data_IF_644598653554
#
_entry.id   IF_644598653554
#
_cell.length_a   1.000
_cell.length_b   1.000
_cell.length_c   1.000
_cell.angle_alpha   90.00
_cell.angle_beta   90.00
_cell.angle_gamma   90.00
#
_symmetry.space_group_name_H-M   'P 1'
#
loop_
_entity.id
_entity.type
_entity.pdbx_description
1 polymer ?
#
# COMPACT_ATOMS: atom_id res chain seq x y z
N UNK A 1 -6.46 -41.25 -11.73
CA UNK A 1 -5.65 -40.42 -11.55
C UNK A 1 -6.96 -39.12 -11.02
N UNK A 2 -6.74 -38.37 -10.02
CA UNK A 2 -7.48 -37.34 -9.50
C UNK A 2 -6.37 -35.85 -10.47
N UNK A 3 -7.37 -35.24 -11.31
CA UNK A 3 -7.71 -34.52 -12.18
C UNK A 3 -6.39 -33.08 -11.28
N UNK A 4 -5.16 -32.67 -11.57
CA UNK A 4 -4.51 -31.85 -11.37
C UNK A 4 -5.27 -30.17 -11.03
N UNK A 5 -5.57 -30.01 -9.66
CA UNK A 5 -6.87 -28.90 -9.08
C UNK A 5 -5.89 -27.65 -9.96
N UNK A 6 -6.94 -27.23 -10.72
CA UNK A 6 -6.84 -25.58 -11.68
C UNK A 6 -7.42 -24.74 -10.35
N UNK A 7 -6.03 -23.53 -10.15
CA UNK A 7 -6.59 -22.69 -9.15
C UNK A 7 -7.16 -21.10 -10.13
N UNK A 8 -7.96 -20.67 -10.01
CA UNK A 8 -8.33 -19.11 -10.84
C UNK A 8 -8.02 -18.07 -10.23
N UNK A 9 -6.73 -16.96 -10.26
CA UNK A 9 -6.98 -16.01 -9.18
C UNK A 9 -7.08 -14.87 -10.11
N UNK A 10 -7.90 -13.92 -9.47
CA UNK A 10 -8.65 -12.74 -9.97
C UNK A 10 -8.07 -11.62 -9.29
N UNK A 11 -7.23 -10.51 -10.17
CA UNK A 11 -6.86 -9.50 -9.95
C UNK A 11 -4.59 -10.11 -9.75
N UNK A 12 -4.05 -9.23 -10.86
CA UNK A 12 -2.46 -9.79 -10.91
C UNK A 12 -1.70 -8.56 -10.10
N UNK A 13 -2.75 -7.64 -9.03
CA UNK A 13 -1.32 -6.74 -8.61
C UNK A 13 -0.85 -7.39 -7.66
N UNK A 14 0.11 -7.13 -6.53
CA UNK A 14 0.77 -7.98 -5.55
C UNK A 14 0.39 -9.02 -4.62
N UNK A 15 -0.67 -9.08 -4.13
CA UNK A 15 -1.45 -9.96 -3.51
C UNK A 15 -2.00 -11.54 -4.50
N UNK A 16 -2.21 -10.99 -5.76
CA UNK A 16 -2.57 -12.14 -6.83
C UNK A 16 -1.62 -12.87 -7.16
N UNK A 17 -0.52 -12.02 -7.83
CA UNK A 17 1.45 -12.27 -8.08
C UNK A 17 2.31 -13.15 -7.02
N UNK A 18 2.13 -12.46 -5.86
CA UNK A 18 2.43 -13.21 -5.01
C UNK A 18 2.08 -14.87 -4.34
N UNK A 19 0.44 -14.99 -4.59
CA UNK A 19 0.03 -16.38 -4.00
C UNK A 19 -0.06 -17.21 -5.32
N UNK A 20 0.28 -16.17 -6.67
CA UNK A 20 0.52 -17.30 -7.86
C UNK A 20 2.01 -18.03 -7.57
N UNK A 21 2.88 -17.80 -7.20
CA UNK A 21 4.29 -17.78 -7.07
C UNK A 21 4.71 -18.59 -5.96
N UNK A 22 3.93 -18.57 -4.54
CA UNK A 22 3.56 -19.53 -3.60
C UNK A 22 3.14 -20.63 -4.01
N UNK A 23 2.09 -21.31 -4.38
CA UNK A 23 1.09 -22.08 -4.76
C UNK A 23 2.58 -22.79 -6.11
N UNK A 24 2.70 -22.47 -6.74
CA UNK A 24 4.37 -23.09 -7.70
C UNK A 24 5.49 -23.48 -6.71
N UNK A 25 5.71 -22.77 -5.54
CA UNK A 25 6.60 -22.78 -4.75
C UNK A 25 6.22 -24.42 -3.87
N UNK A 26 5.13 -24.22 -3.38
CA UNK A 26 4.40 -24.96 -2.73
C UNK A 26 4.14 -26.61 -3.32
N UNK A 27 3.70 -26.30 -4.21
CA UNK A 27 3.31 -27.80 -5.14
C UNK A 27 3.78 -27.76 -6.88
N UNK A 28 4.93 -27.40 -6.95
CA UNK A 28 5.41 -27.35 -8.11
C UNK A 28 4.81 -28.37 -9.45
N UNK A 29 4.17 -29.38 -8.95
CA UNK A 29 3.76 -30.20 -10.04
C UNK A 29 2.00 -30.80 -9.37
N UNK A 30 1.52 -30.19 -8.07
CA UNK A 30 0.55 -30.83 -7.82
C UNK A 30 -1.15 -29.67 -8.40
N UNK A 31 -0.84 -28.52 -9.01
CA UNK A 31 -1.77 -27.38 -9.14
C UNK A 31 -1.83 -26.50 -10.80
N UNK A 32 -2.13 -26.35 -11.29
CA UNK A 32 -2.56 -25.86 -12.86
C UNK A 32 -3.20 -24.22 -11.80
N UNK A 33 -2.67 -22.94 -12.48
CA UNK A 33 -2.76 -21.95 -11.94
C UNK A 33 -2.86 -20.74 -13.01
N UNK A 34 -4.23 -20.02 -13.20
CA UNK A 34 -4.51 -19.04 -13.76
C UNK A 34 -4.56 -17.71 -13.22
N UNK A 35 -3.76 -16.95 -13.34
CA UNK A 35 -3.96 -15.36 -13.25
C UNK A 35 -4.86 -14.42 -14.44
N UNK A 36 -6.25 -14.21 -14.02
CA UNK A 36 -6.70 -13.06 -14.49
C UNK A 36 -6.13 -11.71 -14.05
N UNK A 37 -5.16 -10.80 -15.16
CA UNK A 37 -5.06 -9.35 -15.30
C UNK A 37 -5.11 -9.25 -16.43
N UNK A 38 -5.69 -7.52 -16.51
CA UNK A 38 -5.50 -7.01 -17.67
C UNK A 38 -4.39 -6.28 -18.38
N UNK A 39 -3.47 -6.05 -17.12
CA UNK A 39 -2.39 -5.38 -17.83
C UNK A 39 -1.47 -6.30 -17.76
N UNK A 40 -0.52 -5.63 -19.03
CA UNK A 40 0.87 -6.17 -19.41
C UNK A 40 1.86 -7.37 -18.36
N UNK A 41 1.69 -7.03 -17.28
CA UNK A 41 2.77 -7.66 -16.50
C UNK A 41 2.02 -7.51 -15.21
N UNK A 42 1.69 -8.84 -14.39
CA UNK A 42 1.69 -9.00 -13.15
C UNK A 42 2.78 -8.10 -11.78
N UNK A 43 1.99 -8.31 -10.84
CA UNK A 43 3.24 -8.14 -9.13
C UNK A 43 2.51 -6.39 -8.78
N UNK A 44 2.40 -5.31 -9.90
CA UNK A 44 2.29 -4.42 -9.55
C UNK A 44 1.23 -3.68 -8.69
N UNK A 45 -0.22 -4.27 -9.89
CA UNK A 45 -1.54 -3.60 -9.17
C UNK A 45 -1.48 -1.93 -8.92
N UNK A 46 -2.36 -1.83 -8.29
CA UNK A 46 -3.06 0.16 -8.56
C UNK A 46 -1.72 0.72 -7.41
N UNK A 47 -1.00 -0.48 -6.38
CA UNK A 47 -0.21 0.75 -5.16
C UNK A 47 1.15 0.58 -5.99
N UNK A 48 2.04 -0.13 -6.94
CA UNK A 48 3.00 0.07 -7.43
C UNK A 48 3.52 0.08 -9.14
N UNK A 49 2.03 0.33 -10.01
CA UNK A 49 2.24 1.00 -11.20
C UNK A 49 2.30 2.16 -11.31
N UNK A 50 3.06 2.93 -10.11
CA UNK A 50 2.72 4.23 -10.79
C UNK A 50 4.29 4.40 -11.49
N UNK A 51 4.30 5.71 -11.94
CA UNK A 51 5.64 5.88 -13.22
C UNK A 51 6.33 7.25 -11.84
N UNK A 52 5.69 7.62 -11.49
CA UNK A 52 5.73 9.42 -10.79
C UNK A 52 7.29 8.73 -9.68
N UNK A 53 8.23 9.49 -10.06
CA UNK A 53 9.50 9.65 -9.33
C UNK A 53 9.44 9.69 -7.80
N UNK A 54 8.50 10.71 -7.06
CA UNK A 54 7.81 10.91 -5.78
C UNK A 54 7.11 10.08 -4.72
N UNK A 55 6.40 9.37 -5.56
CA UNK A 55 6.14 7.91 -5.19
C UNK A 55 6.92 6.96 -4.36
N UNK A 56 7.14 6.53 -3.17
CA UNK A 56 7.71 5.99 -2.58
C UNK A 56 7.41 5.06 -1.91
N UNK A 57 7.76 3.63 -1.55
CA UNK A 57 7.13 2.48 -0.92
C UNK A 57 7.26 3.07 0.58
N UNK A 58 6.47 2.82 1.31
CA UNK A 58 6.27 3.12 2.77
C UNK A 58 7.20 2.85 4.03
N UNK A 59 8.10 1.59 3.72
CA UNK A 59 8.51 0.98 4.36
C UNK A 59 9.92 0.73 4.00
N UNK A 60 10.70 0.72 4.64
CA UNK A 60 11.91 0.23 4.37
C UNK A 60 12.50 -1.07 3.05
N UNK A 61 13.09 -0.82 1.67
CA UNK A 61 13.09 -2.23 1.03
C UNK A 61 13.40 -3.94 1.73
N UNK A 62 14.66 -3.33 2.51
CA UNK A 62 14.42 -4.81 3.26
C UNK A 62 13.38 -5.35 4.09
N UNK A 63 12.35 -4.75 4.23
CA UNK A 63 10.79 -4.70 4.98
C UNK A 63 10.11 -5.75 4.23
N UNK A 64 10.07 -5.31 2.58
CA UNK A 64 9.26 -5.94 1.64
C UNK A 64 9.99 -7.19 1.14
N UNK A 65 8.77 -7.60 1.17
CA UNK A 65 9.21 -9.65 1.00
C UNK A 65 8.03 -10.15 0.15
N UNK A 66 8.85 -11.31 -0.68
CA UNK A 66 7.60 -12.06 -1.03
C UNK A 66 7.59 -13.46 -0.50
N UNK A 67 6.56 -14.12 0.15
CA UNK A 67 6.69 -15.56 0.94
C UNK A 67 7.87 -16.28 0.27
N UNK A 68 8.10 -17.21 1.10
CA UNK A 68 9.79 -17.61 0.96
C UNK A 68 10.97 -17.24 0.16
N UNK A 69 11.38 -16.15 0.18
CA UNK A 69 12.07 -15.44 -0.30
C UNK A 69 13.07 -14.85 1.23
N UNK A 70 14.87 -14.82 1.15
CA UNK A 70 15.38 -14.41 2.26
C UNK A 70 15.12 -13.58 2.37
N UNK A 71 14.89 -12.59 3.62
CA UNK A 71 14.98 -11.73 4.06
C UNK A 71 15.80 -10.56 3.51
N UNK A 72 15.18 -9.36 3.14
CA UNK A 72 15.82 -8.02 2.58
C UNK A 72 15.96 -8.44 0.80
N UNK A 73 15.35 -9.92 0.93
CA UNK A 73 15.92 -10.28 -1.04
C UNK A 73 15.20 -8.75 -1.58
N UNK A 74 14.41 -7.91 -1.30
CA UNK A 74 14.27 -6.94 -2.54
C UNK A 74 15.20 -6.04 -3.07
N UNK A 75 15.27 -5.41 -1.16
CA UNK A 75 16.78 -4.60 -1.08
C UNK A 75 17.80 -4.82 -1.87
N UNK A 76 18.51 -6.18 -1.82
CA UNK A 76 19.60 -6.40 -2.35
C UNK A 76 19.05 -6.51 -3.88
N UNK A 77 18.38 -6.81 -3.84
CA UNK A 77 18.09 -6.83 -5.98
C UNK A 77 18.01 -5.43 -6.37
N UNK A 78 17.42 -4.36 -5.40
CA UNK A 78 17.07 -3.25 -5.73
C UNK A 78 18.32 -2.63 -5.46
N UNK A 79 19.61 -2.83 -5.17
CA UNK A 79 20.52 -2.32 -5.21
C UNK A 79 21.69 -2.84 -5.98
N UNK A 80 21.31 -4.16 -6.74
CA UNK A 80 22.11 -4.05 -8.26
C UNK A 80 21.19 -3.82 -9.20
N UNK A 81 20.37 -2.89 -9.80
CA UNK A 81 19.23 -1.91 -10.44
C UNK A 81 19.88 -0.99 -10.66
N UNK A 82 20.14 -0.44 -12.34
CA UNK A 82 20.76 0.60 -12.38
C UNK A 82 20.00 1.69 -11.85
N UNK A 83 18.81 1.53 -11.38
CA UNK A 83 17.55 2.50 -11.02
C UNK A 83 17.86 2.63 -9.56
N UNK A 84 19.01 2.02 -9.04
CA UNK A 84 20.01 2.44 -7.61
C UNK A 84 20.64 3.76 -7.96
N UNK A 85 21.37 3.71 -8.71
CA UNK A 85 22.54 4.31 -8.84
C UNK A 85 22.39 5.75 -9.09
N UNK A 86 20.54 5.82 -9.80
CA UNK A 86 20.32 6.95 -10.40
C UNK A 86 19.74 7.91 -9.61
N UNK A 87 18.80 7.11 -8.36
CA UNK A 87 18.08 7.29 -7.57
C UNK A 87 18.52 7.61 -5.97
N UNK A 88 19.72 9.07 -6.48
CA UNK A 88 20.41 9.42 -5.15
C UNK A 88 19.39 9.62 -3.89
N UNK A 89 17.79 9.90 -3.44
CA UNK A 89 17.15 9.77 -2.39
C UNK A 89 16.91 8.55 -1.99
N UNK A 90 17.27 7.74 -2.39
CA UNK A 90 16.43 6.21 -2.39
C UNK A 90 17.30 6.01 -0.68
N UNK A 91 18.80 5.76 -0.96
CA UNK A 91 19.46 5.76 0.05
C UNK A 91 19.45 6.59 1.42
N UNK A 92 19.09 6.22 2.72
CA UNK A 92 19.03 7.02 3.23
C UNK A 92 20.28 6.91 4.78
N UNK A 93 20.57 8.29 5.39
CA UNK A 93 21.76 8.29 5.81
C UNK A 93 22.32 7.44 7.33
N UNK A 94 21.05 6.96 7.60
CA UNK A 94 20.73 5.82 8.65
C UNK A 94 20.86 4.15 7.65
N UNK A 95 20.87 4.51 6.62
CA UNK A 95 21.64 3.38 5.32
C UNK A 95 20.14 2.74 5.14
N UNK A 96 19.10 3.05 5.40
CA UNK A 96 17.89 2.33 5.00
C UNK A 96 17.80 2.78 3.70
N UNK A 97 16.83 1.98 2.82
CA UNK A 97 16.42 2.28 1.56
C UNK A 97 14.54 2.79 1.32
N UNK A 98 14.77 3.30 0.69
CA UNK A 98 13.40 3.95 0.22
C UNK A 98 12.97 4.04 -1.10
N UNK A 99 12.95 3.14 -1.96
CA UNK A 99 12.55 2.90 -3.49
C UNK A 99 11.44 3.41 -4.31
N UNK A 100 11.58 4.21 -5.70
CA UNK A 100 10.07 4.43 -5.68
C UNK A 100 9.22 3.52 -6.30
N UNK A 101 8.32 3.01 -5.59
CA UNK A 101 7.09 2.40 -5.67
C UNK A 101 6.88 1.42 -7.01
N UNK A 102 7.18 1.79 -8.30
CA UNK A 102 7.44 1.17 -9.59
C UNK A 102 8.13 0.20 -9.70
N UNK A 103 9.65 0.42 -8.70
CA UNK A 103 10.80 -0.73 -8.37
C UNK A 103 10.71 -1.96 -7.63
N UNK A 104 9.36 -1.94 -6.69
CA UNK A 104 8.93 -2.78 -5.71
C UNK A 104 7.79 -3.53 -7.08
N UNK A 105 7.08 -2.91 -7.94
CA UNK A 105 6.23 -3.38 -8.69
C UNK A 105 6.97 -4.34 -9.97
N UNK A 106 8.10 -3.91 -10.09
CA UNK A 106 9.09 -4.34 -11.31
C UNK A 106 9.94 -5.69 -10.52
N UNK A 107 10.25 -5.82 -9.52
CA UNK A 107 10.63 -7.03 -8.67
C UNK A 107 9.81 -7.55 -8.38
N UNK A 108 8.81 -7.62 -8.28
CA UNK A 108 7.50 -8.95 -8.51
C UNK A 108 7.11 -9.25 -9.39
N UNK A 109 6.92 -8.51 -10.81
CA UNK A 109 7.06 -8.66 -12.34
C UNK A 109 7.64 -9.84 -12.45
N UNK A 110 9.22 -9.29 -12.18
CA UNK A 110 9.64 -10.48 -12.79
C UNK A 110 9.92 -11.72 -11.53
N UNK A 111 9.94 -11.51 -10.29
CA UNK A 111 9.86 -12.83 -9.63
C UNK A 111 8.71 -13.60 -10.30
N UNK A 112 7.74 -13.19 -10.58
CA UNK A 112 6.47 -13.64 -11.50
C UNK A 112 6.80 -14.61 -13.17
N UNK A 113 7.60 -13.82 -13.72
CA UNK A 113 8.12 -13.97 -14.72
C UNK A 113 9.13 -15.29 -14.44
N UNK A 114 9.76 -15.24 -13.76
CA UNK A 114 10.52 -16.51 -13.54
C UNK A 114 10.14 -17.65 -12.44
N UNK A 115 9.44 -17.63 -12.46
CA UNK A 115 7.97 -18.71 -12.04
C UNK A 115 6.82 -19.04 -12.40
N UNK A 116 6.75 -18.53 -13.52
CA UNK A 116 6.07 -18.59 -14.92
C UNK A 116 6.68 -19.63 -15.98
N UNK A 117 8.18 -19.26 -15.98
CA UNK A 117 9.02 -19.67 -16.99
C UNK A 117 9.38 -21.09 -16.46
N UNK A 118 9.78 -21.46 -15.27
CA UNK A 118 9.93 -22.76 -14.23
C UNK A 118 9.02 -23.87 -14.24
N UNK A 119 7.64 -22.97 -14.43
CA UNK A 119 6.18 -23.97 -14.21
C UNK A 119 5.90 -24.69 -14.94
N UNK A 120 6.99 -25.15 -16.64
CA UNK A 120 6.67 -26.00 -17.16
C UNK A 120 4.64 -25.46 -18.23
N UNK A 121 4.72 -24.27 -17.99
CA UNK A 121 3.20 -24.69 -18.83
C UNK A 121 1.89 -23.94 -17.47
N UNK A 122 2.39 -24.49 -16.10
CA UNK A 122 1.29 -24.44 -15.03
C UNK A 122 0.95 -23.74 -14.68
N UNK A 123 1.75 -22.19 -14.55
CA UNK A 123 0.93 -20.74 -14.78
C UNK A 123 1.30 -20.31 -15.93
N UNK A 124 -0.05 -19.68 -16.11
CA UNK A 124 -0.31 -18.80 -17.40
C UNK A 124 -1.31 -17.39 -17.03
N UNK A 125 -0.53 -16.26 -16.95
CA UNK A 125 -1.51 -14.93 -17.25
C UNK A 125 -2.06 -14.93 -17.90
N UNK A 126 -3.54 -14.54 -17.60
CA UNK A 126 -4.48 -14.10 -19.27
C UNK A 126 -4.59 -12.71 -18.84
N UNK A 127 -4.36 -11.96 -20.15
CA UNK A 127 -4.87 -10.56 -20.04
C UNK A 127 -6.15 -10.01 -20.31
N UNK A 128 -6.96 -10.69 -19.44
CA UNK A 128 -7.90 -10.47 -19.45
C UNK A 128 -9.20 -9.88 -18.21
N UNK A 129 -10.40 -9.57 -17.79
CA UNK A 129 -10.95 -9.47 -16.68
C UNK A 129 -11.94 -10.28 -16.48
N UNK A 130 -11.76 -10.86 -15.19
CA UNK A 130 -12.94 -11.73 -15.21
C UNK A 130 -14.61 -10.55 -14.95
N UNK A 131 -15.55 -11.07 -15.02
CA UNK A 131 -17.11 -10.47 -15.11
C UNK A 131 -18.28 -11.24 -14.36
N UNK A 132 -18.03 -12.38 -14.10
CA UNK A 132 -18.63 -13.22 -13.22
C UNK A 132 -18.07 -14.56 -12.96
N UNK A 133 -18.60 -15.15 -11.73
CA UNK A 133 -18.54 -16.29 -10.97
C UNK A 133 -19.84 -16.86 -10.71
N UNK A 134 -19.86 -18.15 -11.70
CA UNK A 134 -21.61 -19.04 -11.42
C UNK A 134 -20.57 -20.42 -11.64
N UNK A 135 -21.27 -20.99 -10.52
CA UNK A 135 -21.27 -22.60 -10.37
C UNK A 135 -20.01 -23.06 -10.61
N UNK A 136 -19.00 -22.66 -10.03
CA UNK A 136 -17.18 -22.78 -10.21
C UNK A 136 -16.67 -22.35 -11.49
N UNK A 137 -17.54 -21.59 -12.57
CA UNK A 137 -16.66 -20.83 -14.01
C UNK A 137 -16.64 -19.52 -13.57
N UNK A 138 -15.63 -19.14 -13.89
CA UNK A 138 -15.44 -17.38 -14.53
C UNK A 138 -15.77 -17.22 -15.80
N UNK A 139 -16.13 -16.35 -15.80
CA UNK A 139 -16.65 -16.00 -17.11
C UNK A 139 -15.83 -14.49 -17.15
N UNK A 140 -14.88 -14.29 -17.93
CA UNK A 140 -14.39 -13.40 -18.78
C UNK A 140 -14.66 -12.62 -19.43
N UNK A 141 -14.12 -10.97 -19.65
CA UNK A 141 -14.44 -9.80 -20.76
C UNK A 141 -14.42 -10.55 -21.69
N UNK A 142 -13.64 -10.93 -22.23
CA UNK A 142 -12.96 -11.52 -23.74
C UNK A 142 -13.87 -13.03 -24.25
N UNK A 143 -15.14 -13.27 -23.31
CA UNK A 143 -16.09 -14.21 -23.35
C UNK A 143 -15.27 -15.47 -23.28
N UNK A 144 -14.10 -15.60 -22.29
CA UNK A 144 -13.72 -17.25 -22.26
C UNK A 144 -14.43 -17.81 -20.67
N UNK A 145 -14.59 -18.82 -20.80
CA UNK A 145 -15.32 -19.02 -19.76
C UNK A 145 -14.19 -20.64 -19.17
N UNK A 146 -13.74 -19.82 -17.85
CA UNK A 146 -12.61 -21.09 -16.83
C UNK A 146 -13.61 -21.66 -16.02
N UNK A 147 -13.99 -23.13 -15.69
CA UNK A 147 -14.03 -23.62 -14.61
C UNK A 147 -12.36 -23.68 -13.64
N UNK A 148 -13.13 -23.70 -12.37
CA UNK A 148 -11.98 -23.18 -11.36
C UNK A 148 -12.12 -24.21 -10.39
N UNK A 149 -11.30 -25.46 -9.85
CA UNK A 149 -11.51 -25.64 -8.34
C UNK A 149 -11.30 -25.36 -7.25
N UNK A 150 -10.74 -23.73 -7.29
CA UNK A 150 -10.52 -22.73 -6.28
C UNK A 150 -10.40 -21.68 -6.86
N UNK A 151 -11.41 -20.27 -6.42
CA UNK A 151 -11.12 -19.23 -6.72
C UNK A 151 -10.48 -18.23 -5.82
N UNK A 152 -9.20 -17.62 -6.26
CA UNK A 152 -8.72 -16.84 -5.35
C UNK A 152 -9.55 -15.14 -5.89
N UNK A 153 -9.87 -14.55 -5.06
CA UNK A 153 -9.76 -13.36 -5.04
C UNK A 153 -9.31 -12.19 -4.64
N UNK A 154 -8.14 -11.59 -5.53
CA UNK A 154 -6.74 -10.89 -5.30
C UNK A 154 -7.13 -9.17 -5.43
N UNK A 155 -8.71 -9.48 -5.73
CA UNK A 155 -9.18 -7.58 -6.29
C UNK A 155 -9.35 -6.56 -5.51
N UNK A 156 -7.87 -6.01 -4.90
CA UNK A 156 -8.20 -5.62 -3.33
C UNK A 156 -7.51 -4.15 -4.10
N UNK A 157 -8.29 -3.18 -2.80
CA UNK A 157 -8.05 -1.46 -3.11
C UNK A 157 -8.23 -1.11 -4.60
N UNK A 158 -9.84 -0.35 -4.91
CA UNK A 158 -9.70 0.04 -6.36
C UNK A 158 -8.64 1.49 -6.21
N UNK A 159 -8.48 2.10 -7.56
CA UNK A 159 -8.61 3.72 -7.61
C UNK A 159 -9.52 4.35 -6.95
N UNK A 160 -8.52 5.76 -6.40
CA UNK A 160 -9.58 6.35 -5.75
C UNK A 160 -10.97 6.84 -6.59
N UNK A 161 -12.18 7.23 -5.79
CA UNK A 161 -13.58 7.42 -6.51
C UNK A 161 -14.00 8.69 -5.64
N UNK A 162 -14.73 9.26 -6.25
CA UNK A 162 -14.90 10.41 -5.61
C UNK A 162 -16.49 10.12 -4.39
N UNK A 163 -16.14 11.11 -3.61
CA UNK A 163 -17.23 10.37 -2.11
C UNK A 163 -18.39 10.81 -3.10
N UNK A 164 -19.63 10.23 -2.29
CA UNK A 164 -21.06 10.85 -3.11
C UNK A 164 -21.35 12.42 -2.84
N UNK A 165 -20.85 12.99 -1.81
CA UNK A 165 -20.90 14.48 -1.74
C UNK A 165 -20.21 15.33 -2.93
N UNK A 166 -19.44 14.76 -3.33
CA UNK A 166 -18.58 15.49 -4.47
C UNK A 166 -18.74 15.30 -5.90
N UNK A 167 -20.05 14.45 -5.97
CA UNK A 167 -20.70 13.83 -7.26
C UNK A 167 -21.42 14.46 -8.01
N UNK A 168 -21.98 15.94 -7.84
CA UNK A 168 -22.00 16.89 -8.15
C UNK A 168 -21.08 18.07 -9.20
N UNK A 169 -19.97 17.90 -8.82
CA UNK A 169 -18.58 18.39 -9.78
C UNK A 169 -17.81 17.57 -9.96
N UNK A 170 -18.48 15.95 -10.12
CA UNK A 170 -17.62 15.57 -11.18
C UNK A 170 -16.96 15.54 -12.57
N UNK A 171 -18.01 17.07 -13.16
CA UNK A 171 -17.51 17.65 -14.49
C UNK A 171 -16.99 18.54 -14.13
N UNK A 172 -16.39 18.95 -13.55
CA UNK A 172 -16.21 20.54 -13.25
C UNK A 172 -14.50 20.35 -13.69
N UNK A 173 -13.89 20.99 -14.49
CA UNK A 173 -12.80 20.78 -14.89
C UNK A 173 -11.59 21.28 -14.17
N UNK A 174 -11.99 21.79 -12.54
CA UNK A 174 -10.48 21.62 -11.55
C UNK A 174 -10.89 20.53 -10.76
N UNK A 175 -12.01 19.13 -10.81
CA UNK A 175 -11.93 18.37 -10.16
C UNK A 175 -11.33 17.45 -10.74
N UNK A 176 -9.95 16.88 -9.99
CA UNK A 176 -9.20 15.56 -10.01
C UNK A 176 -9.98 14.51 -9.03
N UNK A 177 -10.59 13.61 -9.82
CA UNK A 177 -11.00 12.26 -9.02
C UNK A 177 -9.81 11.58 -8.57
N UNK A 178 -8.97 11.11 -9.64
CA UNK A 178 -8.08 10.56 -9.45
C UNK A 178 -6.60 10.83 -9.68
N UNK A 179 -5.96 11.67 -8.30
CA UNK A 179 -4.35 11.99 -8.83
C UNK A 179 -3.60 10.98 -9.33
N UNK A 180 -3.43 9.95 -9.04
CA UNK A 180 -2.58 8.47 -9.99
C UNK A 180 -2.76 8.76 -11.13
N UNK A 181 -3.54 9.41 -11.94
CA UNK A 181 -3.47 9.37 -13.37
C UNK A 181 -1.99 10.07 -14.01
N UNK A 182 -1.38 8.88 -15.02
CA UNK A 182 -0.27 9.86 -15.53
C UNK A 182 -0.85 11.04 -15.85
N UNK A 183 -0.41 12.80 -15.29
CA UNK A 183 -0.33 13.80 -15.57
C UNK A 183 -1.32 14.75 -15.15
N UNK A 184 -2.27 13.59 -14.40
CA UNK A 184 -3.23 14.40 -13.97
C UNK A 184 -3.46 15.91 -13.26
N UNK A 185 -1.80 15.85 -12.83
CA UNK A 185 -1.73 16.89 -11.74
C UNK A 185 -1.03 18.41 -12.76
N UNK A 186 -0.35 17.90 -13.75
CA UNK A 186 0.80 18.69 -14.70
C UNK A 186 0.30 20.34 -14.87
N UNK A 187 -1.49 19.83 -15.22
CA UNK A 187 -2.32 21.03 -15.65
C UNK A 187 -2.39 22.12 -14.56
N UNK A 188 -2.03 21.58 -13.35
CA UNK A 188 -2.58 22.75 -12.28
C UNK A 188 -1.68 23.70 -11.99
N UNK A 189 -2.14 24.92 -12.17
CA UNK A 189 -0.58 25.88 -12.51
C UNK A 189 0.18 26.29 -10.92
N UNK A 190 1.45 26.36 -11.29
CA UNK A 190 2.33 27.04 -10.15
C UNK A 190 1.85 27.59 -8.92
N UNK A 191 1.42 28.46 -9.20
CA UNK A 191 0.23 29.56 -7.97
C UNK A 191 -0.98 29.37 -8.00
N UNK A 192 -1.58 28.21 -8.41
CA UNK A 192 -3.00 27.88 -8.03
C UNK A 192 -3.39 27.61 -6.67
N UNK A 193 -4.44 27.51 -6.14
CA UNK A 193 -4.54 27.21 -4.46
C UNK A 193 -5.74 26.03 -5.23
N UNK A 194 -4.84 25.03 -4.41
CA UNK A 194 -5.65 23.47 -4.26
C UNK A 194 -6.00 22.83 -2.81
N UNK A 195 -7.06 22.61 -3.04
CA UNK A 195 -7.56 21.72 -2.10
C UNK A 195 -7.49 20.31 -2.21
N UNK A 196 -7.24 19.56 -1.67
CA UNK A 196 -6.73 17.83 -1.62
C UNK A 196 -8.06 17.66 -0.38
N UNK A 197 -8.65 16.91 -0.68
CA UNK A 197 -9.74 15.88 0.19
C UNK A 197 -9.08 14.26 0.71
N UNK A 198 -8.67 14.54 2.07
CA UNK A 198 -8.51 13.40 2.43
C UNK A 198 -7.03 13.95 3.31
N UNK A 199 -6.45 12.75 3.98
CA UNK A 199 -5.29 13.19 4.84
C UNK A 199 -4.43 12.32 4.43
N UNK A 200 -4.67 11.07 4.12
CA UNK A 200 -3.59 10.00 4.19
C UNK A 200 -2.54 10.25 3.45
N UNK A 201 -1.85 8.86 2.69
CA UNK A 201 -0.69 8.57 2.20
C UNK A 201 -0.82 9.00 0.59
N UNK A 202 -2.37 9.03 -0.11
CA UNK A 202 -2.49 9.76 -1.27
C UNK A 202 -2.41 11.15 -1.52
N UNK A 203 -2.84 11.69 -0.36
CA UNK A 203 -2.28 13.14 -0.15
C UNK A 203 -1.16 13.57 -0.31
N UNK A 204 -0.40 12.81 0.76
CA UNK A 204 1.05 13.32 0.66
C UNK A 204 1.76 12.79 -0.40
N UNK A 205 1.51 11.80 -1.16
CA UNK A 205 1.85 11.71 -2.39
C UNK A 205 1.43 12.85 -3.63
N UNK A 206 0.41 13.19 -3.81
CA UNK A 206 0.06 14.47 -4.42
C UNK A 206 0.74 15.54 -4.25
N UNK A 207 0.84 15.89 -2.59
CA UNK A 207 1.88 16.88 -2.62
C UNK A 207 3.46 16.73 -2.72
N UNK A 208 3.52 15.54 -2.43
CA UNK A 208 5.03 15.43 -3.29
C UNK A 208 5.39 15.82 -5.10
N UNK A 209 4.19 15.11 -5.32
CA UNK A 209 4.25 15.01 -7.17
C UNK A 209 4.04 16.96 -7.46
N UNK A 210 3.14 17.43 -6.95
CA UNK A 210 2.74 18.90 -7.33
C UNK A 210 4.22 19.39 -6.65
N UNK A 211 5.10 18.98 -5.69
CA UNK A 211 6.43 19.88 -5.00
C UNK A 211 7.37 20.15 -6.14
N UNK A 212 7.67 18.43 -6.65
CA UNK A 212 8.49 18.31 -8.24
C UNK A 212 8.20 18.86 -9.25
N UNK A 213 6.52 18.95 -9.37
CA UNK A 213 6.02 19.60 -10.26
C UNK A 213 6.69 21.31 -10.37
N UNK A 214 7.09 22.02 -9.64
CA UNK A 214 6.86 23.55 -9.19
C UNK A 214 5.85 23.92 -8.61
N UNK A 215 5.38 23.16 -8.45
CA UNK A 215 4.03 24.17 -7.30
C UNK A 215 4.08 24.96 -6.13
N UNK A 216 3.86 25.96 -6.01
CA UNK A 216 3.98 26.81 -5.20
C UNK A 216 2.73 27.94 -4.22
N UNK A 217 1.72 27.56 -4.94
CA UNK A 217 0.75 27.97 -4.65
C UNK A 217 -0.14 27.49 -3.26
N UNK A 218 -0.97 28.02 -2.45
CA UNK A 218 -1.55 27.33 -1.14
C UNK A 218 -1.78 26.41 -1.10
N UNK A 219 -1.62 25.40 -0.28
CA UNK A 219 -2.51 24.09 -0.35
C UNK A 219 -3.14 23.68 0.83
N UNK A 220 -4.63 22.85 0.82
CA UNK A 220 -5.41 23.12 2.07
C UNK A 220 -5.77 21.64 1.63
N UNK A 221 -4.85 20.63 2.94
CA UNK A 221 -5.61 19.22 2.97
C UNK A 221 -6.74 19.06 4.15
N UNK A 222 -7.95 18.52 3.74
CA UNK A 222 -8.65 18.59 5.17
C UNK A 222 -9.19 16.74 4.88
N UNK A 223 -9.70 16.58 6.24
CA UNK A 223 -10.37 15.21 6.18
C UNK A 223 -11.50 15.53 7.96
N UNK A 224 -11.67 14.37 8.22
CA UNK A 224 -13.05 14.25 9.03
C UNK A 224 -12.48 14.90 10.33
N UNK A 225 -11.07 14.43 10.81
CA UNK A 225 -10.17 14.50 12.17
C UNK A 225 -8.79 15.67 11.57
N UNK A 226 -8.56 15.68 10.63
CA UNK A 226 -7.17 16.68 10.17
C UNK A 226 -6.11 16.12 10.72
N UNK A 227 -6.03 14.56 10.92
CA UNK A 227 -4.93 13.80 10.99
C UNK A 227 -4.18 13.51 9.82
N UNK A 228 -2.75 13.13 10.13
CA UNK A 228 -1.80 13.01 8.74
C UNK A 228 -1.06 12.01 9.09
N UNK A 229 -0.96 10.59 8.29
CA UNK A 229 -0.29 9.98 8.44
C UNK A 229 1.42 10.48 9.19
N UNK A 230 1.75 10.00 9.83
CA UNK A 230 3.41 9.81 10.55
C UNK A 230 4.16 9.72 9.40
N UNK A 231 5.35 10.02 9.51
CA UNK A 231 6.14 9.68 8.88
C UNK A 231 6.89 8.67 9.33
N UNK A 232 7.93 7.76 8.68
CA UNK A 232 8.79 6.49 9.27
C UNK A 232 10.15 7.17 9.19
N UNK A 233 10.01 6.89 10.93
CA UNK A 233 11.40 7.33 11.85
C UNK A 233 12.51 6.69 12.00
N UNK A 234 13.36 7.15 11.14
CA UNK A 234 14.88 6.73 11.53
C UNK A 234 15.59 5.90 13.09
N UNK A 235 15.90 5.01 12.84
CA UNK A 235 16.46 4.08 14.13
C UNK A 235 16.65 2.67 13.90
N UNK A 236 17.23 1.86 14.45
CA UNK A 236 18.09 0.74 14.29
C UNK A 236 15.97 0.06 14.79
N UNK A 237 16.03 -1.31 14.53
CA UNK A 237 15.28 -2.44 14.27
C UNK A 237 14.71 -2.51 15.82
N UNK A 238 14.73 -2.07 16.70
CA UNK A 238 14.44 -2.30 18.66
C UNK A 238 12.94 -2.86 18.33
N UNK A 239 13.20 -3.67 19.16
CA UNK A 239 12.07 -4.63 19.24
C UNK A 239 11.30 -4.31 20.69
N UNK A 240 10.33 -4.20 20.62
CA UNK A 240 9.24 -3.26 22.14
C UNK A 240 9.10 -4.89 22.49
N UNK A 241 9.37 -5.13 24.00
CA UNK A 241 8.40 -6.45 24.50
C UNK A 241 6.66 -6.69 25.04
N UNK A 242 6.35 -5.79 24.51
CA UNK A 242 4.98 -5.61 24.42
C UNK A 242 4.19 -6.75 24.65
N UNK A 243 2.96 -7.09 25.11
CA UNK A 243 1.81 -7.73 25.15
C UNK A 243 0.66 -7.36 24.77
N UNK A 244 -0.03 -7.46 23.48
CA UNK A 244 -1.21 -6.72 23.63
C UNK A 244 -2.44 -7.76 23.00
N UNK A 245 -2.53 -9.08 23.64
CA UNK A 245 -3.27 -9.98 24.09
C UNK A 245 -4.32 -9.88 24.34
N UNK A 246 -3.94 -9.53 25.63
CA UNK A 246 -5.13 -9.97 26.61
C UNK A 246 -5.75 -8.35 26.60
N UNK A 247 -6.91 -8.43 27.67
CA UNK A 247 -7.79 -7.22 27.78
C UNK A 247 -8.61 -6.68 26.99
N UNK A 248 -9.70 -5.96 27.19
CA UNK A 248 -10.75 -5.29 26.19
C UNK A 248 -9.75 -3.87 25.15
N UNK A 249 -10.59 -3.65 24.56
CA UNK A 249 -9.90 -2.24 23.50
C UNK A 249 -9.34 -0.94 24.88
N UNK A 250 -9.90 -0.80 26.00
CA UNK A 250 -10.02 0.61 26.67
C UNK A 250 -8.51 0.03 27.43
N UNK A 251 -8.30 -1.21 28.17
CA UNK A 251 -7.30 -1.59 28.56
C UNK A 251 -5.87 -1.99 28.09
N UNK A 252 -6.28 -2.00 26.57
CA UNK A 252 -5.67 -2.04 25.63
C UNK A 252 -4.46 -0.94 25.08
N UNK A 253 -5.50 0.13 24.91
CA UNK A 253 -5.52 1.01 24.88
C UNK A 253 -4.36 1.99 25.46
N UNK A 254 -4.96 2.40 26.92
CA UNK A 254 -3.98 2.28 28.05
C UNK A 254 -3.10 1.87 27.97
N UNK A 255 -2.46 0.68 28.01
CA UNK A 255 -1.28 -0.09 28.02
C UNK A 255 -0.52 0.57 26.97
N UNK A 256 -0.58 0.21 25.86
CA UNK A 256 -0.08 1.30 24.07
C UNK A 256 0.10 2.55 24.75
N UNK A 257 -0.30 3.54 25.52
CA UNK A 257 -0.24 4.67 25.75
C UNK A 257 1.38 4.76 26.41
N UNK A 258 0.82 4.12 27.79
CA UNK A 258 1.97 3.43 28.78
C UNK A 258 3.17 2.93 28.32
N UNK A 259 2.77 2.14 27.61
CA UNK A 259 4.80 1.94 26.95
C UNK A 259 4.89 2.57 25.56
N UNK A 260 4.68 3.41 25.04
CA UNK A 260 4.57 4.97 24.34
C UNK A 260 5.40 5.76 25.12
N UNK A 261 5.11 6.17 26.24
CA UNK A 261 6.07 6.77 27.29
C UNK A 261 6.74 6.51 28.01
N UNK A 262 6.90 4.98 28.15
CA UNK A 262 7.92 4.15 28.64
C UNK A 262 9.43 4.14 27.64
N UNK A 263 8.49 3.84 26.60
CA UNK A 263 10.01 3.70 25.16
C UNK A 263 10.46 5.27 25.00
N UNK A 264 9.42 6.40 25.15
CA UNK A 264 10.28 7.34 25.18
C UNK A 264 11.09 7.70 26.28
N UNK A 265 11.10 7.51 27.41
CA UNK A 265 11.78 7.74 28.64
C UNK A 265 13.56 6.81 28.38
N UNK A 266 13.29 5.90 27.23
CA UNK A 266 14.79 5.44 26.98
C UNK A 266 14.98 5.60 25.45
N UNK A 267 14.88 6.56 25.25
CA UNK A 267 14.94 7.66 23.69
C UNK A 267 14.41 7.12 22.78
N UNK A 268 13.44 5.82 22.94
CA UNK A 268 13.04 4.90 21.50
C UNK A 268 11.61 5.90 21.10
N UNK A 269 11.69 5.47 19.91
CA UNK A 269 10.34 6.13 19.35
C UNK A 269 8.80 5.16 19.70
N UNK A 270 7.86 6.03 19.29
CA UNK A 270 6.81 5.21 19.27
C UNK A 270 6.84 4.14 18.79
N UNK A 271 7.18 4.08 17.39
CA UNK A 271 7.12 3.24 16.34
C UNK A 271 7.34 1.89 17.06
N UNK A 272 8.56 1.83 17.69
CA UNK A 272 8.53 0.37 18.25
C UNK A 272 7.61 -0.50 19.29
N UNK A 273 7.10 0.66 19.62
CA UNK A 273 5.70 -0.05 20.34
C UNK A 273 4.52 -0.55 19.19
N UNK A 274 4.40 0.27 18.39
CA UNK A 274 2.96 0.57 17.24
C UNK A 274 2.97 -0.65 16.63
N UNK A 275 5.15 -1.28 15.97
CA UNK A 275 4.85 -2.26 15.78
C UNK A 275 4.80 -3.47 16.36
N UNK A 276 5.28 -3.45 17.56
CA UNK A 276 5.27 -4.87 18.27
C UNK A 276 2.89 -4.70 18.15
N UNK A 277 2.82 -4.11 18.58
CA UNK A 277 1.08 -3.87 18.46
C UNK A 277 0.50 -4.49 17.05
N UNK A 278 1.31 -4.02 16.29
CA UNK A 278 1.04 -4.35 14.62
C UNK A 278 1.25 -5.81 14.29
N UNK A 279 2.14 -6.43 14.87
CA UNK A 279 2.57 -7.98 14.81
C UNK A 279 1.73 -8.75 15.48
N UNK A 280 1.04 -8.25 16.49
CA UNK A 280 -0.11 -9.33 17.19
C UNK A 280 -1.11 -9.04 16.16
N UNK A 281 -1.65 -7.99 15.71
CA UNK A 281 -2.93 -7.34 15.50
C UNK A 281 -3.84 -8.45 15.22
N UNK A 282 -3.36 -9.85 13.86
CA UNK A 282 -4.34 -10.41 13.40
C UNK A 282 -4.75 -11.41 14.83
N UNK A 283 -3.67 -11.50 15.58
CA UNK A 283 -4.25 -12.44 16.93
C UNK A 283 -5.53 -11.80 17.92
N UNK A 284 -4.80 -10.45 17.86
CA UNK A 284 -5.69 -9.02 18.31
C UNK A 284 -7.16 -9.48 17.77
N UNK A 285 -7.29 -9.05 16.44
CA UNK A 285 -8.45 -8.88 15.76
C UNK A 285 -9.09 -10.14 15.28
N UNK A 286 -8.64 -11.53 15.53
CA UNK A 286 -9.80 -12.64 15.55
C UNK A 286 -10.44 -12.45 17.00
N UNK A 287 -9.36 -12.49 17.88
CA UNK A 287 -10.25 -12.16 19.88
C UNK A 287 -10.98 -11.41 19.90
N UNK A 288 -11.02 -10.33 19.70
CA UNK A 288 -12.25 -9.16 19.41
C UNK A 288 -13.60 -10.04 18.99
N UNK A 289 -14.43 -9.22 19.87
CA UNK A 289 -16.06 -9.42 19.35
C UNK A 289 -16.81 -8.36 18.61
N UNK A 290 -17.72 -9.01 17.40
CA UNK A 290 -18.44 -8.08 16.22
C UNK A 290 -18.47 -6.69 17.24
N UNK A 291 -18.87 -6.53 18.58
CA UNK A 291 -19.25 -5.43 19.21
C UNK A 291 -17.92 -4.42 19.30
N UNK A 292 -16.85 -5.24 19.74
CA UNK A 292 -15.44 -4.51 19.78
C UNK A 292 -14.98 -4.28 18.37
N UNK A 293 -15.14 -4.82 17.22
CA UNK A 293 -14.57 -4.75 15.68
C UNK A 293 -15.36 -3.62 15.43
N UNK A 294 -16.58 -3.52 15.53
CA UNK A 294 -17.51 -2.17 15.28
C UNK A 294 -16.71 -0.45 15.88
N UNK A 295 -16.80 -0.97 17.72
CA UNK A 295 -15.77 0.00 18.60
C UNK A 295 -14.80 0.66 18.16
N UNK A 296 -14.15 -0.47 17.34
CA UNK A 296 -12.36 0.20 16.87
C UNK A 296 -12.70 0.61 15.86
N UNK A 297 -13.31 0.07 14.92
CA UNK A 297 -13.41 0.78 13.47
C UNK A 297 -14.24 2.43 13.71
N UNK A 298 -14.81 2.59 14.73
CA UNK A 298 -15.72 4.01 14.57
C UNK A 298 -14.78 4.90 15.69
N UNK A 299 -14.00 4.38 16.39
CA UNK A 299 -13.55 5.43 17.74
C UNK A 299 -11.72 4.95 16.76
N UNK A 300 -11.11 4.08 17.02
CA UNK A 300 -9.54 3.73 17.24
C UNK A 300 -9.12 3.76 15.66
N UNK A 301 -9.99 3.28 14.38
CA UNK A 301 -9.18 2.77 13.53
C UNK A 301 -8.49 4.63 12.79
N UNK A 302 -8.75 6.00 12.52
CA UNK A 302 -8.07 6.56 12.29
C UNK A 302 -6.88 6.88 13.20
N UNK A 303 -6.90 6.72 14.21
CA UNK A 303 -5.35 6.89 15.01
C UNK A 303 -4.76 5.81 14.60
N UNK A 304 -5.24 4.82 14.47
CA UNK A 304 -4.51 3.42 14.43
C UNK A 304 -3.98 3.31 12.56
N UNK A 305 -4.34 4.36 11.98
CA UNK A 305 -4.45 4.20 10.72
C UNK A 305 -2.96 5.39 10.19
N UNK A 306 -3.56 6.30 11.04
CA UNK A 306 -1.82 7.51 10.78
C UNK A 306 -0.67 7.20 11.54
N UNK A 307 -0.66 6.14 12.43
CA UNK A 307 0.53 5.06 12.98
C UNK A 307 0.73 4.37 11.80
N UNK A 308 0.12 3.49 11.77
CA UNK A 308 0.17 2.40 10.88
C UNK A 308 0.70 2.37 9.42
N UNK A 309 0.23 3.65 8.74
CA UNK A 309 0.06 4.06 7.30
C UNK A 309 0.84 5.14 7.22
N UNK A 310 2.59 4.69 7.68
CA UNK A 310 3.51 5.92 7.75
C UNK A 310 3.54 6.17 6.17
N UNK A 311 4.42 7.21 5.94
CA UNK A 311 4.67 8.45 4.74
C UNK A 311 5.92 7.72 5.10
N UNK A 312 7.01 7.77 3.69
CA UNK A 312 8.69 7.77 3.59
C UNK A 312 9.39 8.94 3.89
N UNK A 313 10.07 8.87 4.84
CA UNK A 313 11.26 9.92 4.90
C UNK A 313 10.61 10.96 3.73
N UNK A 314 11.27 10.89 2.49
CA UNK A 314 11.38 11.85 1.56
C UNK A 314 10.27 12.19 1.25
N UNK A 315 8.97 11.47 1.41
CA UNK A 315 7.63 12.75 1.31
C UNK A 315 7.36 13.36 2.85
N UNK A 316 7.71 12.84 3.68
CA UNK A 316 7.81 13.82 5.04
C UNK A 316 8.11 14.77 5.33
N UNK A 317 9.63 14.79 4.25
CA UNK A 317 10.16 15.90 4.40
C UNK A 317 9.68 17.49 3.44
N UNK A 318 9.18 16.74 2.38
CA UNK A 318 8.44 17.62 1.41
C UNK A 318 6.97 18.16 2.53
N UNK A 319 6.61 17.72 3.26
CA UNK A 319 4.98 18.24 3.38
C UNK A 319 5.37 18.63 5.12
N UNK A 320 6.52 18.40 5.70
CA UNK A 320 6.87 19.27 7.08
C UNK A 320 7.52 20.79 6.59
N UNK A 321 8.55 20.54 4.78
CA UNK A 321 8.43 21.66 4.29
C UNK A 321 7.27 22.97 4.09
N UNK A 322 6.67 22.33 3.74
CA UNK A 322 5.52 23.02 3.73
C UNK A 322 4.43 23.68 4.17
N UNK A 323 4.36 22.73 5.30
CA UNK A 323 4.21 23.50 6.55
C UNK A 323 4.52 24.51 7.14
N UNK A 324 5.40 24.34 7.35
CA UNK A 324 6.99 25.27 8.30
C UNK A 324 7.05 26.24 7.61
N UNK A 325 6.61 26.78 5.90
CA UNK A 325 6.26 27.78 5.41
C UNK A 325 5.04 28.03 5.14
N UNK A 326 4.32 27.63 5.44
CA UNK A 326 2.40 27.66 5.65
C UNK A 326 1.90 27.40 4.17
N UNK A 327 2.22 26.90 3.41
CA UNK A 327 2.44 26.54 2.47
C UNK A 327 1.19 25.18 2.02
N UNK A 328 1.31 24.65 3.27
CA UNK A 328 0.19 23.44 3.20
C UNK A 328 -0.18 23.77 4.48
N UNK A 329 -1.50 23.71 4.45
CA UNK A 329 -2.55 23.71 5.71
C UNK A 329 -3.42 22.32 5.72
N UNK A 330 -3.52 22.23 7.13
CA UNK A 330 -3.85 20.78 7.35
C UNK A 330 -5.16 20.89 8.24
N UNK A 331 -6.61 20.62 8.07
CA UNK A 331 -7.62 21.41 8.66
C UNK A 331 -8.68 19.96 9.16
N UNK A 332 -9.00 19.78 10.30
CA UNK A 332 -10.36 19.00 10.47
C UNK A 332 -11.73 19.35 9.54
N UNK A 333 -12.36 19.51 8.63
CA UNK A 333 -13.26 19.23 8.08
C UNK A 333 -14.35 18.30 7.73
N UNK A 334 -15.42 18.67 7.08
CA UNK A 334 -16.62 17.52 6.33
C UNK A 334 -16.99 18.12 5.57
N UNK A 335 -16.97 17.36 3.94
CA UNK A 335 -17.91 17.81 2.86
C UNK A 335 -19.41 17.67 3.40
N UNK A 336 -20.50 18.73 2.95
CA UNK A 336 -21.97 18.59 3.99
C UNK A 336 -22.70 17.48 2.60
#
# INVERSE_FOLDING_TARGET
>A
MSAEPHIVIIGGGFSGAAVAIELLRLAPNGVRVTLLEPRQSPGAGVAYSTAEPTHRINVPAARMQLAGDEEGAFDHWYRHQPAFAVDVQALRPDGSVYPQRGQFGRYVAQRFADAAASSGGRLRHLRDRALAFHQGTVTTDGGLQLKADLLVLAISHPPPSLPPQAEAWRHHPALIANPWQPGALDAIAPHARVAVMGTGLTMADTVATLDRLGHRGSIVAFSRHGLLSRGNLSGAGTTWPGDYQQGNLRQRLRQIRLDVAYAAQQGLSWQVVLDAVRQQGQRIWQALSVADRQRFLRHLRHYWDVHRYRVAPQVAEVLEARQRTGSLQVQAARLL
#
